data_IF_228176345556
#
_entry.id   IF_228176345556
#
_cell.length_a   1.000
_cell.length_b   1.000
_cell.length_c   1.000
_cell.angle_alpha   90.00
_cell.angle_beta   90.00
_cell.angle_gamma   90.00
#
_symmetry.space_group_name_H-M   'P 1'
#
loop_
_entity.id
_entity.type
_entity.pdbx_description
1 polymer ?
#
# COMPACT_ATOMS: atom_id res chain seq x y z
N UNK A 1 27.21 17.35 -3.03
CA UNK A 1 26.57 16.45 -2.30
C UNK A 1 25.33 16.33 -2.39
N UNK A 2 24.56 17.08 -3.35
CA UNK A 2 22.87 16.61 -3.73
C UNK A 2 22.46 15.10 -4.05
N UNK A 3 23.31 14.77 -4.84
CA UNK A 3 23.28 13.22 -5.23
C UNK A 3 22.74 12.27 -4.39
N UNK A 4 22.91 12.33 -2.85
CA UNK A 4 21.80 11.10 -2.11
C UNK A 4 20.50 11.69 -2.37
N UNK A 5 19.77 12.82 -2.15
CA UNK A 5 18.26 12.94 -1.68
C UNK A 5 17.70 12.26 -3.14
N UNK A 6 17.70 12.41 -3.96
CA UNK A 6 17.24 12.05 -5.14
C UNK A 6 16.62 10.36 -5.18
N UNK A 7 18.11 9.94 -4.99
CA UNK A 7 18.48 8.37 -4.92
C UNK A 7 17.70 7.92 -3.62
N UNK A 8 17.64 8.23 -2.39
CA UNK A 8 16.84 8.27 -1.05
C UNK A 8 15.14 8.02 -1.43
N UNK A 9 14.88 9.22 -2.40
CA UNK A 9 13.49 9.18 -2.73
C UNK A 9 12.93 8.16 -3.50
N UNK A 10 13.38 7.85 -4.72
CA UNK A 10 13.41 6.55 -5.31
C UNK A 10 13.71 5.24 -4.57
N UNK A 11 14.11 4.99 -3.66
CA UNK A 11 14.07 3.94 -2.48
C UNK A 11 12.81 3.74 -1.96
N UNK A 12 12.46 4.93 -1.54
CA UNK A 12 11.41 5.37 -0.90
C UNK A 12 9.82 4.47 -1.48
N UNK A 13 10.05 5.04 -2.99
CA UNK A 13 8.87 5.18 -3.85
C UNK A 13 8.98 3.61 -4.21
N UNK A 14 9.89 2.93 -4.42
CA UNK A 14 10.44 1.32 -4.66
C UNK A 14 9.86 0.44 -3.41
N UNK A 15 9.71 0.66 -2.09
CA UNK A 15 9.42 0.05 -1.15
C UNK A 15 7.86 0.68 -0.99
N UNK A 16 7.37 1.54 -1.22
CA UNK A 16 6.05 1.55 -1.05
C UNK A 16 5.13 1.36 -2.64
N UNK A 17 5.61 1.06 -3.49
CA UNK A 17 5.30 0.35 -4.51
C UNK A 17 4.92 -1.33 -4.64
N UNK A 18 6.09 -1.80 -4.10
CA UNK A 18 5.86 -3.24 -3.19
C UNK A 18 4.65 -3.65 -2.43
N UNK A 19 4.70 -2.69 -1.19
CA UNK A 19 3.58 -2.27 -0.24
C UNK A 19 2.44 -2.32 -0.62
N UNK A 20 2.39 -1.53 -1.74
CA UNK A 20 1.01 -1.35 -2.59
C UNK A 20 0.74 -2.74 -3.23
N UNK A 21 1.68 -3.43 -3.98
CA UNK A 21 1.46 -4.70 -4.60
C UNK A 21 1.29 -5.85 -3.54
N UNK A 22 1.30 -5.84 -2.56
CA UNK A 22 1.44 -6.65 -1.64
C UNK A 22 -0.49 -6.52 -0.97
N UNK A 23 -0.41 -5.55 -0.73
CA UNK A 23 -1.74 -4.98 -0.41
C UNK A 23 -2.97 -5.20 -1.43
N UNK A 24 -2.78 -4.68 -2.46
CA UNK A 24 -3.49 -5.27 -3.75
C UNK A 24 -3.69 -6.98 -3.69
N UNK A 25 -2.67 -7.46 -3.81
CA UNK A 25 -2.77 -9.02 -4.20
C UNK A 25 -3.49 -9.43 -2.56
N UNK A 26 -3.63 -9.07 -1.15
CA UNK A 26 -4.13 -9.84 -0.66
C UNK A 26 -5.82 -9.56 -0.67
N UNK A 27 -6.14 -8.14 -1.44
CA UNK A 27 -7.79 -7.79 -1.58
C UNK A 27 -8.17 -8.66 -2.29
N UNK A 28 -7.47 -8.71 -3.51
CA UNK A 28 -7.85 -9.88 -4.51
C UNK A 28 -7.52 -11.12 -4.43
N UNK A 29 -6.93 -12.03 -3.50
CA UNK A 29 -6.86 -13.11 -2.80
C UNK A 29 -8.24 -13.39 -2.04
N UNK A 30 -8.54 -12.13 -1.08
CA UNK A 30 -9.53 -12.10 -0.09
C UNK A 30 -11.00 -11.95 -0.43
N UNK A 31 -10.85 -11.51 -1.77
CA UNK A 31 -11.96 -11.58 -3.15
C UNK A 31 -12.34 -13.01 -3.70
N UNK A 32 -11.04 -13.53 -4.02
CA UNK A 32 -11.70 -14.90 -4.81
C UNK A 32 -11.21 -16.11 -3.54
N UNK A 33 -11.00 -16.15 -2.81
CA UNK A 33 -11.55 -16.98 -1.90
C UNK A 33 -12.42 -16.91 -0.59
N UNK A 34 -13.08 -15.64 -0.53
CA UNK A 34 -14.17 -14.94 0.16
C UNK A 34 -13.71 -15.33 1.80
N UNK A 35 -12.57 -14.73 1.81
CA UNK A 35 -11.89 -14.75 3.42
C UNK A 35 -10.70 -13.78 3.48
N UNK A 36 -10.80 -12.92 4.49
CA UNK A 36 -10.10 -12.05 5.31
C UNK A 36 -9.66 -12.30 6.55
N UNK A 37 -7.96 -11.72 6.47
CA UNK A 37 -7.31 -12.39 7.60
C UNK A 37 -7.22 -10.22 8.39
N UNK A 38 -8.49 -10.45 9.19
CA UNK A 38 -7.70 -8.70 9.95
C UNK A 38 -6.63 -9.26 10.69
N UNK A 39 -5.75 -8.40 10.81
CA UNK A 39 -4.47 -8.21 11.89
C UNK A 39 -4.98 -7.57 12.70
N UNK A 40 -4.44 -8.08 13.98
CA UNK A 40 -4.76 -7.08 15.37
C UNK A 40 -3.20 -6.34 15.22
N UNK A 41 -3.33 -5.64 15.35
CA UNK A 41 -1.59 -5.01 15.96
C UNK A 41 -1.66 -5.44 17.73
N UNK A 42 -2.47 -5.72 18.29
CA UNK A 42 -2.40 -6.62 19.74
C UNK A 42 -3.12 -7.94 19.68
N UNK A 43 -2.93 -8.72 20.24
CA UNK A 43 -3.75 -10.21 20.30
C UNK A 43 -4.49 -11.18 18.59
N UNK A 44 -4.46 -12.11 19.24
CA UNK A 44 -4.56 -12.95 17.82
C UNK A 44 -5.18 -12.19 17.10
N UNK A 45 -4.31 -12.90 15.25
CA UNK A 45 -5.45 -12.47 14.04
C UNK A 45 -6.94 -12.83 14.39
N UNK A 46 -7.81 -12.71 13.59
CA UNK A 46 -9.14 -12.75 13.59
C UNK A 46 -9.17 -13.01 11.45
N UNK A 47 -10.34 -14.15 11.62
CA UNK A 47 -10.23 -14.26 10.04
C UNK A 47 -11.90 -14.21 9.78
N UNK A 48 -12.35 -13.63 8.72
CA UNK A 48 -13.57 -13.71 8.86
C UNK A 48 -13.90 -14.09 7.33
N UNK A 49 -15.19 -14.93 7.28
CA UNK A 49 -15.20 -15.20 5.81
C UNK A 49 -16.49 -14.61 5.08
N UNK A 50 -17.00 -14.71 4.21
CA UNK A 50 -18.11 -14.25 3.79
C UNK A 50 -19.30 -15.00 4.12
N UNK A 51 -18.85 -16.12 4.15
CA UNK A 51 -20.25 -16.99 4.38
C UNK A 51 -20.76 -17.11 6.17
N UNK A 52 -19.72 -16.82 6.77
CA UNK A 52 -20.35 -16.89 8.27
C UNK A 52 -20.04 -15.30 8.69
N UNK A 53 -19.64 -14.52 7.90
CA UNK A 53 -19.35 -12.84 8.47
C UNK A 53 -19.12 -12.00 7.59
N UNK A 54 -20.63 -11.70 6.83
CA UNK A 54 -20.98 -11.26 5.67
C UNK A 54 -20.48 -9.40 5.57
N UNK A 55 -21.02 -8.67 6.83
CA UNK A 55 -20.90 -7.80 6.77
C UNK A 55 -19.66 -7.08 7.36
N UNK A 56 -18.97 -8.10 8.69
CA UNK A 56 -17.17 -7.85 8.81
C UNK A 56 -16.15 -8.23 7.41
N UNK A 57 -16.45 -9.04 6.68
CA UNK A 57 -15.68 -9.16 5.77
C UNK A 57 -16.07 -8.34 4.84
N UNK A 58 -17.17 -7.73 4.55
CA UNK A 58 -17.23 -6.63 3.53
C UNK A 58 -16.65 -5.15 4.33
N UNK A 59 -16.98 -5.13 5.33
CA UNK A 59 -16.25 -3.57 5.93
C UNK A 59 -14.38 -3.59 5.93
N UNK A 60 -13.75 -4.99 6.04
CA UNK A 60 -12.15 -5.02 5.75
C UNK A 60 -12.26 -5.09 4.81
N UNK A 61 -12.67 -5.74 3.86
CA UNK A 61 -12.21 -5.16 1.99
C UNK A 61 -12.26 -4.07 1.71
N UNK A 62 -13.49 -3.13 2.17
CA UNK A 62 -14.04 -1.85 1.92
C UNK A 62 -12.66 -0.63 2.78
N UNK A 63 -12.44 -1.02 3.85
CA UNK A 63 -11.08 -0.46 4.62
C UNK A 63 -10.20 -0.89 3.67
N UNK A 64 -9.35 -1.89 3.80
CA UNK A 64 -8.27 -2.52 2.66
C UNK A 64 -8.01 -1.85 1.61
N UNK A 65 -9.01 -1.67 1.03
CA UNK A 65 -9.25 -0.64 -0.71
C UNK A 65 -9.22 0.63 -0.35
N UNK A 66 -9.60 1.21 0.71
CA UNK A 66 -9.40 2.77 0.86
C UNK A 66 -7.50 2.78 1.55
N UNK A 67 -7.50 1.96 2.70
CA UNK A 67 -5.95 2.19 2.78
C UNK A 67 -5.12 1.91 1.31
N UNK A 68 -5.70 0.98 0.34
CA UNK A 68 -4.55 0.80 -0.55
C UNK A 68 -4.82 2.25 -1.63
N UNK A 69 -5.79 2.76 -1.73
CA UNK A 69 -6.20 4.06 -2.73
C UNK A 69 -4.73 4.84 -1.99
N UNK A 70 -5.24 5.25 -0.63
CA UNK A 70 -4.22 6.11 -0.39
C UNK A 70 -2.71 5.92 -0.24
N UNK A 71 -2.54 4.59 -0.28
CA UNK A 71 -1.13 4.14 -0.61
C UNK A 71 -0.69 4.35 -1.91
N UNK A 72 -1.05 4.46 -2.92
CA UNK A 72 -1.03 4.27 -4.44
C UNK A 72 -0.74 6.15 -4.65
N UNK A 73 -2.00 6.59 -3.71
CA UNK A 73 -1.53 8.15 -4.21
C UNK A 73 -0.21 8.88 -3.57
N UNK A 74 0.32 8.06 -2.13
CA UNK A 74 1.36 9.00 -1.26
C UNK A 74 2.44 8.33 -2.21
N UNK A 75 2.78 6.91 -2.95
CA UNK A 75 3.38 6.46 -4.06
C UNK A 75 3.57 7.47 -5.32
N UNK A 76 2.65 7.59 -6.17
CA UNK A 76 2.69 9.08 -6.73
C UNK A 76 3.45 10.17 -6.48
N UNK A 77 2.81 10.54 -5.58
CA UNK A 77 3.36 12.00 -4.57
C UNK A 77 4.74 11.73 -4.49
N UNK A 78 5.67 11.27 -3.95
CA UNK A 78 6.71 10.54 -3.45
C UNK A 78 7.55 10.28 -5.17
N UNK A 79 7.22 9.51 -6.27
CA UNK A 79 7.77 9.38 -7.23
C UNK A 79 7.39 10.32 -8.33
N UNK A 80 6.67 11.55 -7.62
CA UNK A 80 7.15 12.58 -8.35
C UNK A 80 7.71 13.62 -7.85
N UNK A 81 7.90 13.81 -6.68
CA UNK A 81 9.13 14.54 -5.90
C UNK A 81 10.69 14.19 -6.29
N UNK A 82 10.94 12.56 -6.26
CA UNK A 82 11.71 12.15 -6.64
C UNK A 82 12.70 12.51 -7.77
N UNK A 83 10.83 12.59 -9.08
CA UNK A 83 11.67 12.91 -10.21
C UNK A 83 11.92 15.06 -10.22
N UNK A 84 11.10 15.37 -9.52
CA UNK A 84 11.77 16.85 -9.24
C UNK A 84 12.87 16.88 -9.15
N UNK A 85 13.70 16.48 -7.93
CA UNK A 85 14.52 16.41 -7.15
C UNK A 85 15.33 16.07 -8.53
N UNK A 86 15.61 15.12 -9.14
CA UNK A 86 16.42 14.45 -10.08
C UNK A 86 16.60 15.04 -11.37
N UNK A 87 15.86 15.90 -11.48
CA UNK A 87 15.63 16.98 -12.90
C UNK A 87 16.07 18.38 -12.44
N UNK A 88 16.09 18.68 -10.99
CA UNK A 88 17.04 19.69 -10.43
C UNK A 88 18.38 19.41 -10.40
N UNK A 89 19.17 18.88 -10.09
CA UNK A 89 20.41 18.03 -10.02
C UNK A 89 20.94 18.16 -11.19
N UNK A 90 19.86 18.07 -12.41
CA UNK A 90 20.87 17.75 -13.62
C UNK A 90 21.21 19.19 -14.27
N UNK A 91 20.40 19.96 -13.63
CA UNK A 91 20.56 21.77 -14.79
C UNK A 91 21.06 22.37 -13.53
N UNK A 92 21.90 21.70 -12.46
CA UNK A 92 23.24 22.63 -12.05
C UNK A 92 24.54 22.25 -12.16
#
# INVERSE_FOLDING_TARGET
MKRSQSRSFWCITAVLTVIVGLLGYQIIDGLTRGVVVAFSRVGPSITYTLVEQPKQYWFNIIWLAGIEIFLIAVTLVTAWIAREMAKNERST
#
